data_IF_831452550096
#
_entry.id   IF_831452550096
#
_cell.length_a   1.000
_cell.length_b   1.000
_cell.length_c   1.000
_cell.angle_alpha   90.00
_cell.angle_beta   90.00
_cell.angle_gamma   90.00
#
_symmetry.space_group_name_H-M   'P 1'
#
loop_
_entity.id
_entity.type
_entity.pdbx_description
1 polymer ?
#
# COMPACT_ATOMS: atom_id res chain seq x y z
N UNK A 1 63.35 -25.84 44.39
CA UNK A 1 62.23 -26.90 44.59
C UNK A 1 61.58 -27.41 43.52
N UNK A 2 61.30 -28.83 43.65
CA UNK A 2 61.38 -30.22 42.72
C UNK A 2 60.12 -30.20 42.47
N UNK A 3 59.34 -30.65 41.31
CA UNK A 3 58.89 -31.95 41.00
C UNK A 3 57.51 -30.75 39.82
N UNK A 4 56.99 -31.53 38.53
CA UNK A 4 56.71 -32.10 37.83
C UNK A 4 56.64 -32.59 36.96
N UNK A 5 56.60 -33.36 36.18
CA UNK A 5 56.00 -33.94 34.43
C UNK A 5 55.23 -34.69 34.78
N UNK A 6 53.84 -34.33 33.73
CA UNK A 6 52.69 -35.15 33.76
C UNK A 6 52.14 -35.09 31.76
N UNK A 7 52.81 -36.32 31.66
CA UNK A 7 51.92 -37.04 30.00
C UNK A 7 50.59 -36.64 29.42
N UNK A 8 50.69 -36.08 28.72
CA UNK A 8 49.08 -36.42 27.68
C UNK A 8 49.71 -37.10 26.52
N UNK A 9 48.94 -38.46 26.57
CA UNK A 9 48.81 -39.30 25.16
C UNK A 9 48.06 -38.83 24.01
N UNK A 10 48.86 -38.95 22.82
CA UNK A 10 48.44 -39.24 21.49
C UNK A 10 47.82 -40.37 21.31
N UNK A 11 46.27 -40.56 20.73
CA UNK A 11 45.29 -40.86 20.28
C UNK A 11 45.32 -40.37 18.83
N UNK A 12 46.04 -41.04 17.97
CA UNK A 12 45.42 -40.46 16.09
C UNK A 12 43.96 -41.62 16.26
N UNK A 13 42.87 -40.97 15.20
CA UNK A 13 42.38 -41.86 14.36
C UNK A 13 42.73 -42.43 13.09
N UNK A 14 42.30 -43.69 13.02
CA UNK A 14 42.73 -44.65 11.56
C UNK A 14 41.95 -44.19 10.53
N UNK A 15 42.54 -44.24 9.42
CA UNK A 15 41.85 -43.49 8.16
C UNK A 15 40.97 -44.90 7.68
N UNK A 16 39.77 -45.19 7.24
CA UNK A 16 39.51 -46.49 6.70
C UNK A 16 38.69 -45.93 5.49
N UNK A 17 39.18 -45.75 4.15
CA UNK A 17 38.49 -45.36 3.05
C UNK A 17 38.27 -46.53 2.22
N UNK A 18 36.68 -46.75 2.33
CA UNK A 18 35.96 -47.71 1.40
C UNK A 18 35.33 -47.17 0.10
N UNK A 19 35.80 -47.81 -1.02
CA UNK A 19 35.36 -47.16 -2.34
C UNK A 19 33.93 -47.51 -2.36
N UNK A 20 32.88 -46.63 -2.56
CA UNK A 20 31.91 -46.70 -3.33
C UNK A 20 31.66 -45.95 -4.62
N UNK A 21 31.02 -46.45 -6.03
CA UNK A 21 31.19 -46.08 -7.08
C UNK A 21 29.75 -45.05 -7.20
N UNK A 22 30.10 -44.03 -8.05
CA UNK A 22 29.17 -43.22 -8.57
C UNK A 22 27.60 -43.53 -8.70
N UNK A 23 26.98 -42.70 -8.38
CA UNK A 23 25.56 -42.24 -8.92
C UNK A 23 25.28 -40.90 -9.05
N UNK A 24 25.72 -39.98 -10.05
CA UNK A 24 24.92 -39.12 -10.39
C UNK A 24 23.19 -38.86 -10.21
N UNK A 25 22.72 -37.53 -9.47
CA UNK A 25 21.53 -37.67 -9.52
C UNK A 25 20.82 -36.73 -11.04
N UNK A 26 19.76 -38.12 -10.82
CA UNK A 26 18.70 -37.52 -12.31
C UNK A 26 18.07 -35.91 -11.92
N UNK A 27 18.79 -35.14 -12.81
CA UNK A 27 17.65 -33.73 -12.55
C UNK A 27 16.76 -33.99 -12.73
N UNK A 28 15.72 -33.55 -11.95
CA UNK A 28 14.34 -33.56 -11.73
C UNK A 28 13.78 -31.78 -12.42
N UNK A 29 13.60 -32.36 -14.16
CA UNK A 29 12.68 -31.37 -14.61
C UNK A 29 11.60 -30.78 -14.12
N UNK A 30 12.28 -29.20 -13.75
CA UNK A 30 11.54 -28.65 -12.97
C UNK A 30 10.25 -28.05 -14.01
N UNK A 31 8.97 -28.52 -13.45
CA UNK A 31 8.24 -28.10 -14.09
C UNK A 31 8.08 -26.26 -14.44
N UNK A 32 7.52 -25.45 -15.45
CA UNK A 32 6.95 -23.87 -15.36
C UNK A 32 6.11 -23.95 -14.88
N UNK A 33 6.46 -23.15 -13.72
CA UNK A 33 5.60 -22.50 -12.67
C UNK A 33 4.52 -21.56 -13.64
N UNK A 34 3.19 -22.24 -13.84
CA UNK A 34 1.83 -21.40 -14.38
C UNK A 34 2.20 -20.33 -13.32
N UNK A 35 2.00 -19.27 -14.65
CA UNK A 35 1.93 -17.45 -13.49
C UNK A 35 0.55 -17.69 -13.95
N UNK A 36 -0.14 -18.02 -12.47
CA UNK A 36 -1.74 -17.74 -12.16
C UNK A 36 -1.70 -16.07 -12.59
N UNK A 37 -2.87 -15.91 -13.43
CA UNK A 37 -3.01 -14.15 -13.45
C UNK A 37 -3.97 -14.24 -12.05
N UNK A 38 -3.77 -13.52 -11.29
CA UNK A 38 -5.10 -13.30 -10.41
C UNK A 38 -6.37 -12.34 -10.99
N UNK A 39 -7.29 -12.87 -10.71
CA UNK A 39 -8.35 -12.19 -11.28
C UNK A 39 -8.31 -10.65 -10.78
N UNK A 40 -8.10 -9.92 -12.30
CA UNK A 40 -8.38 -8.41 -11.69
C UNK A 40 -9.71 -8.57 -10.86
N UNK A 41 -9.24 -7.19 -10.13
CA UNK A 41 -10.33 -6.57 -9.04
C UNK A 41 -11.28 -6.08 -9.80
N UNK A 42 -12.45 -6.09 -9.58
CA UNK A 42 -13.50 -5.95 -9.79
C UNK A 42 -14.18 -4.60 -9.71
N UNK A 43 -14.04 -4.14 -10.65
CA UNK A 43 -14.28 -2.37 -10.47
C UNK A 43 -15.67 -2.67 -11.13
N UNK A 44 -16.19 -1.29 -10.13
CA UNK A 44 -17.66 -0.44 -10.66
C UNK A 44 -17.75 0.85 -9.86
N UNK A 45 -18.14 1.39 -10.61
CA UNK A 45 -18.92 3.08 -10.05
C UNK A 45 -20.61 2.95 -10.20
N UNK A 46 -20.70 3.29 -8.62
CA UNK A 46 -21.85 3.04 -7.72
C UNK A 46 -22.65 4.46 -7.48
N UNK A 47 -23.92 4.97 -7.49
CA UNK A 47 -24.26 6.08 -6.69
C UNK A 47 -24.31 5.72 -5.42
N UNK A 48 -24.30 4.44 -4.37
CA UNK A 48 -24.12 4.08 -3.25
C UNK A 48 -23.40 3.38 -2.72
N UNK A 49 -22.72 2.84 -1.83
CA UNK A 49 -22.25 1.75 -1.29
C UNK A 49 -22.67 0.73 -1.55
N UNK A 50 -22.46 -0.56 -2.33
CA UNK A 50 -23.22 -1.98 -2.39
C UNK A 50 -22.83 -2.78 -1.25
N UNK A 51 -23.87 -3.43 -1.09
CA UNK A 51 -23.53 -4.21 0.30
C UNK A 51 -22.66 -5.16 -0.22
N UNK A 52 -22.46 -5.70 1.50
CA UNK A 52 -20.83 -6.35 1.64
C UNK A 52 -19.64 -5.67 1.44
N UNK A 53 -18.84 -4.18 0.87
CA UNK A 53 -18.50 -3.49 0.95
C UNK A 53 -17.87 -2.86 2.11
N UNK A 54 -17.10 -2.34 2.91
CA UNK A 54 -16.44 -1.61 3.91
C UNK A 54 -16.26 0.13 3.37
N UNK A 55 -17.48 0.39 3.92
CA UNK A 55 -17.46 2.04 3.64
C UNK A 55 -16.15 2.78 3.93
N UNK A 56 -15.12 3.30 2.64
CA UNK A 56 -13.87 3.99 3.21
C UNK A 56 -14.21 5.57 1.99
N UNK A 57 -13.42 6.56 2.54
CA UNK A 57 -13.06 7.62 1.42
C UNK A 57 -11.71 7.46 1.14
N UNK A 58 -11.63 7.87 -0.02
CA UNK A 58 -10.11 8.09 -0.70
C UNK A 58 -9.42 9.53 -0.13
N UNK A 59 -8.27 9.96 -0.57
CA UNK A 59 -7.51 11.61 -0.40
C UNK A 59 -6.94 11.59 -1.56
N UNK A 60 -7.46 12.22 -2.42
CA UNK A 60 -6.23 12.52 -3.35
C UNK A 60 -5.78 14.42 -2.68
N UNK A 61 -4.94 14.16 -2.49
CA UNK A 61 -4.42 15.79 -1.77
C UNK A 61 -3.55 16.42 -2.71
N UNK A 62 -3.77 17.58 -3.55
CA UNK A 62 -2.79 18.23 -4.21
C UNK A 62 -1.90 19.20 -3.37
N UNK A 63 -0.80 19.45 -4.09
CA UNK A 63 -0.06 20.73 -4.06
C UNK A 63 -0.80 21.78 -3.90
N UNK A 64 -0.40 22.76 -3.66
CA UNK A 64 -0.89 24.00 -3.40
C UNK A 64 -1.31 24.84 -4.88
N UNK A 65 -0.18 24.37 -6.08
CA UNK A 65 -0.24 24.55 -7.42
C UNK A 65 -1.15 23.64 -8.35
N UNK A 66 -1.90 22.41 -7.61
CA UNK A 66 -2.83 21.60 -7.93
C UNK A 66 -1.99 20.78 -9.51
N UNK A 67 -0.31 20.66 -9.08
CA UNK A 67 0.16 19.85 -10.55
C UNK A 67 0.66 18.46 -9.73
N UNK A 68 0.90 18.54 -8.62
CA UNK A 68 1.20 17.02 -7.95
C UNK A 68 0.11 16.83 -6.94
N UNK A 69 0.04 15.41 -6.94
CA UNK A 69 -0.26 14.68 -5.90
C UNK A 69 0.40 14.22 -4.82
N UNK A 70 0.39 14.06 -3.43
CA UNK A 70 0.59 13.62 -2.46
C UNK A 70 0.43 11.53 -2.47
N UNK A 71 1.37 11.32 -2.75
CA UNK A 71 1.50 9.85 -2.29
C UNK A 71 2.61 9.40 -1.37
N UNK A 72 2.08 8.23 -0.55
CA UNK A 72 3.14 7.98 0.47
C UNK A 72 3.41 6.02 0.84
N UNK A 73 4.81 5.59 0.57
CA UNK A 73 4.95 4.53 0.36
C UNK A 73 4.52 3.94 1.81
N UNK A 74 3.91 2.51 1.98
CA UNK A 74 3.67 1.48 2.75
C UNK A 74 4.88 1.41 4.34
N UNK A 75 4.66 1.25 5.13
CA UNK A 75 6.26 0.80 6.06
C UNK A 75 6.54 -0.34 5.90
N UNK A 76 5.57 -1.59 5.26
CA UNK A 76 5.54 -2.88 4.96
C UNK A 76 6.13 -3.25 3.88
N UNK A 77 5.72 -2.71 3.11
CA UNK A 77 6.01 -2.70 1.60
C UNK A 77 6.58 -1.09 0.84
N UNK A 78 7.98 -0.43 1.25
CA UNK A 78 8.36 0.56 -0.03
C UNK A 78 7.68 0.67 -1.14
N UNK A 79 7.84 -0.03 -1.91
CA UNK A 79 7.09 -0.25 -3.44
C UNK A 79 6.03 -0.21 -3.38
N UNK A 80 4.82 0.05 -2.48
CA UNK A 80 3.40 0.22 -2.68
C UNK A 80 3.17 1.44 -2.49
N UNK A 81 3.56 2.56 -3.24
CA UNK A 81 2.26 3.64 -2.97
C UNK A 81 1.17 3.41 -2.93
N UNK A 82 0.48 4.68 -2.55
CA UNK A 82 -0.56 4.68 -2.14
C UNK A 82 -0.95 6.19 -1.68
N UNK A 83 -2.33 6.74 -3.00
CA UNK A 83 -2.79 8.01 -1.99
C UNK A 83 -3.71 7.83 -0.20
N UNK A 84 -3.51 8.58 0.55
CA UNK A 84 -4.27 8.35 2.33
C UNK A 84 -6.20 7.79 1.51
N UNK A 85 -6.51 7.03 2.74
CA UNK A 85 -7.81 6.41 2.87
C UNK A 85 -8.15 6.11 4.15
N UNK A 86 -9.22 6.11 4.40
CA UNK A 86 -9.89 5.27 5.84
C UNK A 86 -11.52 4.99 5.85
N UNK A 87 -11.28 4.82 6.79
CA UNK A 87 -13.18 4.14 7.29
C UNK A 87 -13.83 5.27 7.57
N UNK A 88 -15.21 5.02 6.66
CA UNK A 88 -16.25 5.91 7.23
C UNK A 88 -17.07 5.37 8.62
N UNK A 89 -16.94 6.20 9.79
CA UNK A 89 -17.75 5.76 10.83
C UNK A 89 -18.87 5.18 10.68
N UNK A 90 -19.65 4.56 12.13
CA UNK A 90 -21.35 4.55 11.96
C UNK A 90 -21.67 5.91 12.22
N UNK A 91 -22.65 6.26 11.24
CA UNK A 91 -23.27 7.69 10.80
C UNK A 91 -22.39 9.12 10.76
N UNK A 92 -21.51 8.83 10.08
CA UNK A 92 -20.41 9.80 9.48
C UNK A 92 -20.62 9.73 8.20
N UNK A 93 -21.01 11.65 7.71
CA UNK A 93 -20.54 11.94 6.47
C UNK A 93 -19.02 11.74 5.86
N UNK A 94 -19.20 11.04 4.50
CA UNK A 94 -18.48 11.24 3.92
C UNK A 94 -17.35 12.23 4.19
N UNK A 95 -17.78 13.41 3.28
CA UNK A 95 -16.90 14.40 3.75
C UNK A 95 -15.70 14.50 4.84
N UNK A 96 -16.60 14.83 6.58
CA UNK A 96 -15.97 14.84 7.41
C UNK A 96 -15.29 13.37 7.78
N UNK A 97 -15.52 12.20 7.46
CA UNK A 97 -14.70 11.34 7.32
C UNK A 97 -13.21 11.59 6.24
N UNK A 98 -12.80 12.46 5.13
CA UNK A 98 -12.41 12.28 4.36
C UNK A 98 -11.53 13.37 5.41
N UNK A 99 -11.87 14.46 5.58
CA UNK A 99 -10.91 15.31 6.40
C UNK A 99 -10.19 14.71 7.99
N UNK A 100 -11.19 13.88 8.60
CA UNK A 100 -10.70 12.89 9.92
C UNK A 100 -9.64 12.26 9.02
N UNK A 101 -9.65 11.68 8.54
CA UNK A 101 -8.57 10.21 7.84
C UNK A 101 -7.41 11.16 7.14
N UNK A 102 -7.89 12.21 6.34
CA UNK A 102 -6.46 13.41 5.97
C UNK A 102 -5.45 13.77 6.94
N UNK A 103 -6.08 14.02 8.38
CA UNK A 103 -5.36 14.82 9.59
C UNK A 103 -4.75 13.53 10.08
N UNK A 104 -5.39 12.08 10.35
CA UNK A 104 -5.01 10.72 10.84
C UNK A 104 -3.90 10.50 10.03
N UNK A 105 -4.04 10.25 9.03
CA UNK A 105 -2.63 9.86 8.20
C UNK A 105 -1.48 10.29 8.02
N UNK A 106 -1.67 11.99 7.87
CA UNK A 106 -0.61 12.93 7.12
C UNK A 106 -0.43 13.68 7.94
N UNK A 107 -1.36 13.81 9.11
CA UNK A 107 -1.31 15.22 10.26
C UNK A 107 -1.61 16.38 9.30
N UNK A 108 -1.90 16.66 8.19
CA UNK A 108 -2.38 17.93 7.59
C UNK A 108 -3.66 18.59 8.30
N UNK A 109 -3.75 19.55 8.21
CA UNK A 109 -4.76 20.34 8.56
C UNK A 109 -5.28 21.76 7.83
N UNK A 110 -4.51 22.26 7.20
CA UNK A 110 -4.73 23.50 6.16
C UNK A 110 -4.78 23.03 5.03
N UNK A 111 -5.82 22.56 4.35
CA UNK A 111 -6.13 21.76 3.75
C UNK A 111 -7.99 22.51 2.64
N UNK A 112 -8.36 22.27 1.77
CA UNK A 112 -9.57 22.57 1.48
C UNK A 112 -10.12 21.61 0.41
N UNK A 113 -11.41 21.16 0.55
CA UNK A 113 -12.00 20.30 -0.52
C UNK A 113 -12.17 21.31 -2.00
N UNK A 114 -11.99 20.78 -2.84
CA UNK A 114 -12.09 21.48 -4.12
C UNK A 114 -13.17 20.66 -5.18
N UNK A 115 -12.40 19.23 -4.78
CA UNK A 115 -13.85 18.41 -5.72
C UNK A 115 -14.39 16.99 -5.07
N UNK A 116 -15.40 16.35 -4.98
CA UNK A 116 -15.65 15.00 -4.99
C UNK A 116 -16.37 14.41 -6.32
N UNK A 117 -15.49 13.18 -5.78
CA UNK A 117 -15.56 11.98 -6.95
C UNK A 117 -17.40 11.81 -6.76
N UNK A 118 -18.30 11.41 -8.26
CA UNK A 118 -19.44 11.77 -8.55
C UNK A 118 -20.08 10.16 -7.75
N UNK A 119 -19.29 9.52 -8.05
CA UNK A 119 -19.67 7.94 -7.86
C UNK A 119 -18.84 7.36 -6.97
N UNK A 120 -19.34 6.07 -6.22
CA UNK A 120 -18.81 5.51 -5.23
C UNK A 120 -17.73 4.32 -6.48
N UNK A 121 -16.36 4.15 -5.64
CA UNK A 121 -15.72 3.29 -6.40
C UNK A 121 -15.27 2.17 -5.47
N UNK A 122 -15.21 0.76 -5.92
CA UNK A 122 -15.15 -0.30 -5.66
C UNK A 122 -14.31 -1.36 -6.15
N UNK A 123 -13.95 -1.99 -5.17
CA UNK A 123 -12.58 -2.94 -5.77
C UNK A 123 -13.06 -4.31 -4.51
N UNK A 124 -12.48 -5.19 -5.26
CA UNK A 124 -12.83 -6.95 -4.39
C UNK A 124 -11.51 -6.74 -3.64
N UNK A 125 -10.80 -8.00 -2.90
CA UNK A 125 -9.75 -8.10 -1.88
C UNK A 125 -9.59 -9.28 -2.96
N UNK A 126 -8.02 -9.37 -2.73
CA UNK A 126 -7.62 -10.89 -3.57
C UNK A 126 -8.38 -11.43 -2.45
N UNK A 127 -8.50 -12.92 -2.78
CA UNK A 127 -8.79 -14.10 -2.22
C UNK A 127 -7.77 -14.30 -0.74
N UNK A 128 -6.61 -14.33 -0.89
CA UNK A 128 -5.14 -14.40 0.23
C UNK A 128 -5.47 -13.35 0.96
N UNK A 129 -6.00 -12.35 0.47
CA UNK A 129 -6.06 -10.89 1.71
C UNK A 129 -7.05 -10.92 2.16
N UNK A 130 -8.30 -10.91 1.58
CA UNK A 130 -9.67 -11.51 1.85
C UNK A 130 -9.70 -11.66 3.13
N UNK A 131 -9.18 -13.58 3.50
CA UNK A 131 -9.49 -14.46 4.12
C UNK A 131 -8.45 -13.57 5.63
N UNK A 132 -7.61 -13.32 5.41
CA UNK A 132 -6.71 -12.96 6.38
C UNK A 132 -7.33 -11.69 6.98
N UNK A 133 -7.69 -10.27 6.26
CA UNK A 133 -8.75 -9.14 6.52
C UNK A 133 -9.89 -9.71 7.44
N UNK A 134 -10.55 -10.27 6.97
CA UNK A 134 -11.70 -11.01 7.21
C UNK A 134 -11.80 -11.30 9.25
N UNK A 135 -10.53 -12.45 8.79
CA UNK A 135 -10.22 -13.02 10.32
C UNK A 135 -9.78 -12.00 11.43
N UNK A 136 -9.64 -11.36 10.73
CA UNK A 136 -8.96 -9.98 12.08
C UNK A 136 -9.88 -9.22 12.26
N UNK A 137 -10.36 -8.25 11.63
CA UNK A 137 -12.12 -7.51 11.63
C UNK A 137 -12.90 -8.72 12.18
N UNK A 138 -13.28 -9.83 12.33
CA UNK A 138 -14.37 -10.68 12.53
C UNK A 138 -15.65 -10.22 11.29
N UNK A 139 -15.23 -10.52 10.40
CA UNK A 139 -16.18 -9.82 9.07
C UNK A 139 -16.15 -10.22 7.94
N UNK A 140 -17.42 -10.22 6.81
CA UNK A 140 -16.81 -10.99 5.64
C UNK A 140 -17.38 -10.25 4.46
N UNK A 141 -16.41 -9.04 4.42
CA UNK A 141 -16.12 -8.18 3.32
C UNK A 141 -15.83 -8.24 2.26
N UNK A 142 -16.25 -8.24 1.06
CA UNK A 142 -15.78 -8.55 -0.52
C UNK A 142 -14.29 -7.72 -0.52
N UNK A 143 -14.75 -6.43 -0.15
CA UNK A 143 -13.52 -5.69 -0.71
C UNK A 143 -14.06 -4.18 0.10
N UNK A 144 -13.58 -2.75 -0.73
CA UNK A 144 -13.74 -1.47 -0.02
C UNK A 144 -14.89 -0.72 -0.63
N UNK A 145 -15.95 0.08 -0.59
CA UNK A 145 -16.56 1.34 -1.64
C UNK A 145 -15.81 2.19 -1.16
N UNK A 146 -15.37 3.17 -2.42
CA UNK A 146 -14.54 4.13 -1.54
C UNK A 146 -15.01 5.62 -2.09
N UNK A 147 -15.19 6.40 -1.38
CA UNK A 147 -15.63 7.96 -1.97
C UNK A 147 -14.61 8.41 -1.47
N UNK A 148 -13.92 9.31 -3.14
CA UNK A 148 -12.98 9.77 -3.50
C UNK A 148 -13.35 11.20 -3.34
N UNK A 149 -12.07 12.33 -2.55
CA UNK A 149 -12.02 13.88 -2.51
C UNK A 149 -10.63 14.19 -3.02
N UNK A 150 -10.95 15.10 -3.48
CA UNK A 150 -9.69 16.26 -4.07
C UNK A 150 -9.52 17.38 -3.35
N UNK A 151 -8.10 17.26 -2.33
CA UNK A 151 -8.03 18.23 -1.55
C UNK A 151 -7.02 19.13 -1.93
N UNK A 152 -6.81 20.19 -1.87
CA UNK A 152 -5.12 21.52 -1.89
C UNK A 152 -4.87 21.60 -0.79
N UNK A 153 -3.64 21.66 -0.30
CA UNK A 153 -2.92 22.08 0.31
C UNK A 153 -2.63 23.59 0.33
N UNK A 154 -3.52 23.57 1.32
CA UNK A 154 -2.99 25.36 1.28
C UNK A 154 -2.38 26.25 2.78
N UNK A 155 -1.57 25.02 3.27
CA UNK A 155 -0.65 25.07 4.31
C UNK A 155 0.70 24.70 3.34
N UNK A 156 2.19 25.06 4.30
CA UNK A 156 2.83 24.42 4.04
C UNK A 156 3.74 22.71 4.12
N UNK A 157 4.91 22.24 3.47
CA UNK A 157 4.77 21.09 3.52
C UNK A 157 5.14 20.51 5.09
N UNK A 158 5.95 21.69 5.72
CA UNK A 158 6.56 20.85 7.26
C UNK A 158 5.19 20.49 7.98
N UNK A 159 3.74 20.54 7.45
CA UNK A 159 2.80 20.05 8.13
C UNK A 159 2.33 18.63 7.82
N UNK A 160 3.30 18.04 6.69
CA UNK A 160 3.03 16.46 6.53
C UNK A 160 4.06 16.00 7.35
N UNK A 161 3.20 15.20 8.52
CA UNK A 161 3.82 13.97 9.54
C UNK A 161 3.16 12.62 9.20
N UNK A 162 3.53 11.82 8.27
CA UNK A 162 3.48 10.54 8.70
C UNK A 162 3.38 9.43 9.59
N UNK A 163 3.68 10.25 10.68
CA UNK A 163 3.71 9.70 12.36
C UNK A 163 1.81 10.46 12.53
N UNK A 164 0.82 10.67 11.37
CA UNK A 164 -0.07 11.28 12.01
C UNK A 164 -0.47 12.64 12.45
N UNK A 165 -1.83 12.21 13.59
CA UNK A 165 -1.40 13.42 14.72
C UNK A 165 -1.72 12.52 15.80
N UNK A 166 -0.44 11.54 15.82
CA UNK A 166 -0.50 10.33 16.91
C UNK A 166 -1.88 9.09 17.34
N UNK A 167 -3.05 9.55 16.98
CA UNK A 167 -3.71 8.61 17.07
C UNK A 167 -3.90 7.18 16.78
N UNK A 168 -3.26 6.95 15.74
CA UNK A 168 -3.11 5.64 14.97
C UNK A 168 -1.92 5.28 14.77
N UNK A 169 -1.80 3.74 14.97
CA UNK A 169 -0.45 3.39 14.15
C UNK A 169 0.15 4.08 12.73
N UNK A 170 0.85 4.46 12.53
CA UNK A 170 1.43 4.88 11.22
C UNK A 170 1.45 3.89 10.37
N UNK A 171 1.25 4.13 9.36
CA UNK A 171 1.06 3.35 7.91
C UNK A 171 2.02 3.77 6.74
N UNK A 172 2.84 4.82 6.64
CA UNK A 172 3.57 5.47 5.52
C UNK A 172 5.28 5.46 6.37
N UNK A 173 5.92 5.38 5.44
CA UNK A 173 7.45 5.26 5.93
C UNK A 173 8.52 6.38 5.29
N UNK A 174 7.60 7.19 3.99
CA UNK A 174 8.28 7.94 2.68
C UNK A 174 6.89 8.19 1.87
N UNK A 175 7.36 9.67 1.84
CA UNK A 175 6.10 10.50 0.92
C UNK A 175 7.26 10.93 -0.26
N UNK A 176 6.00 11.27 -1.30
CA UNK A 176 6.27 12.65 -2.36
C UNK A 176 5.20 13.10 -3.09
N UNK A 177 5.38 14.52 -3.46
CA UNK A 177 4.65 15.31 -4.29
C UNK A 177 5.07 14.56 -5.81
N UNK A 178 3.74 13.79 -6.68
CA UNK A 178 3.93 13.03 -7.65
C UNK A 178 3.28 13.40 -8.46
N UNK A 179 3.32 13.18 -10.17
CA UNK A 179 2.49 13.38 -11.22
C UNK A 179 1.45 12.39 -11.43
N UNK A 180 -0.07 13.12 -11.71
CA UNK A 180 -0.96 11.83 -11.87
C UNK A 180 -0.49 10.62 -12.67
N UNK A 181 0.27 10.99 -13.56
CA UNK A 181 0.84 9.19 -14.13
C UNK A 181 2.02 8.56 -13.18
N UNK A 182 2.34 9.84 -12.50
CA UNK A 182 3.54 8.74 -11.58
C UNK A 182 2.92 7.71 -10.22
N UNK A 183 2.15 8.89 -10.13
CA UNK A 183 0.80 8.14 -9.16
C UNK A 183 -0.22 6.60 -9.82
N UNK A 184 -0.24 6.31 -10.63
CA UNK A 184 -1.06 5.39 -11.39
C UNK A 184 -0.01 3.93 -11.82
N UNK A 185 1.56 4.56 -11.74
CA UNK A 185 2.84 4.11 -12.60
C UNK A 185 2.94 3.15 -10.97
N UNK A 186 2.93 3.85 -9.76
CA UNK A 186 3.76 3.23 -8.26
C UNK A 186 2.58 2.83 -7.60
N UNK A 187 1.55 2.79 -8.14
CA UNK A 187 0.49 2.19 -7.47
C UNK A 187 0.17 0.44 -7.31
N UNK A 188 -0.12 0.43 -5.99
CA UNK A 188 -0.42 -1.14 -6.18
C UNK A 188 -1.30 -1.24 -7.18
N UNK A 189 -1.12 -2.78 -8.11
CA UNK A 189 -2.11 -3.18 -9.38
C UNK A 189 -2.89 -3.43 -9.18
N UNK A 190 -3.70 -3.97 -8.09
CA UNK A 190 -5.18 -3.63 -7.57
C UNK A 190 -6.21 -2.22 -7.30
N UNK A 191 -5.33 -1.65 -6.90
CA UNK A 191 -5.41 0.11 -7.00
C UNK A 191 -5.26 0.35 -8.26
N UNK A 192 -4.58 0.62 -9.33
CA UNK A 192 -4.47 0.83 -10.47
C UNK A 192 -5.92 1.72 -10.69
N UNK A 193 -6.85 0.95 -11.53
CA UNK A 193 -8.06 0.74 -11.78
C UNK A 193 -9.30 2.08 -11.21
N UNK A 194 -8.70 1.83 -9.86
CA UNK A 194 -9.73 3.22 -8.86
C UNK A 194 -8.66 4.14 -9.26
N UNK A 195 -7.85 4.55 -9.12
CA UNK A 195 -6.21 5.65 -9.16
C UNK A 195 -6.66 6.27 -10.86
N UNK A 196 -6.93 5.39 -11.56
CA UNK A 196 -7.14 6.27 -13.41
C UNK A 196 -8.62 6.59 -13.31
N UNK A 197 -9.43 6.35 -12.84
CA UNK A 197 -10.98 6.58 -12.19
C UNK A 197 -11.33 7.86 -11.31
N UNK A 198 -10.31 7.62 -10.56
CA UNK A 198 -10.68 8.92 -9.76
C UNK A 198 -9.44 10.15 -9.90
N UNK A 199 -8.51 10.17 -10.48
CA UNK A 199 -7.60 11.25 -11.75
C UNK A 199 -8.81 11.56 -12.56
N UNK A 200 -9.47 10.72 -13.46
CA UNK A 200 -9.86 10.84 -14.49
C UNK A 200 -10.96 12.04 -13.93
N UNK A 201 -11.22 11.29 -13.04
CA UNK A 201 -12.64 12.35 -12.43
C UNK A 201 -12.11 14.31 -11.39
N UNK A 202 -10.77 14.16 -11.18
CA UNK A 202 -10.66 15.48 -10.94
C UNK A 202 -9.45 16.20 -11.74
N UNK A 203 -9.47 15.32 -13.30
CA UNK A 203 -8.73 16.00 -14.54
C UNK A 203 -8.92 17.83 -14.63
N UNK A 204 -10.16 18.04 -14.37
CA UNK A 204 -10.73 19.25 -14.98
C UNK A 204 -10.20 20.53 -14.02
N UNK A 205 -10.08 19.77 -12.64
CA UNK A 205 -9.37 20.66 -11.63
C UNK A 205 -7.70 20.76 -11.15
N UNK A 206 -7.15 19.25 -11.78
CA UNK A 206 -5.38 19.50 -12.21
C UNK A 206 -5.06 20.66 -13.43
N UNK A 207 -3.75 21.17 -12.51
CA UNK A 207 -3.12 22.01 -13.52
C UNK A 207 -1.78 21.23 -14.04
N UNK A 208 -1.47 21.65 -15.29
CA UNK A 208 -0.14 21.00 -16.14
C UNK A 208 0.83 21.50 -15.40
N UNK A 209 1.95 20.87 -15.04
CA UNK A 209 2.83 20.95 -14.44
C UNK A 209 3.88 21.67 -15.45
N UNK A 210 3.87 23.12 -15.09
CA UNK A 210 4.78 23.85 -15.84
C UNK A 210 6.49 23.53 -16.29
N UNK A 211 6.96 22.93 -15.36
CA UNK A 211 7.97 22.25 -15.24
C UNK A 211 8.44 21.13 -16.76
N UNK A 212 7.29 20.62 -16.93
CA UNK A 212 7.20 18.91 -17.94
C UNK A 212 7.35 19.60 -18.94
N UNK A 213 7.69 20.78 -19.38
CA UNK A 213 7.46 21.99 -20.86
C UNK A 213 8.64 22.22 -21.68
N UNK A 214 10.17 21.59 -20.85
CA UNK A 214 11.69 21.85 -21.07
C UNK A 214 11.79 20.73 -21.35
#
# INVERSE_FOLDING_TARGET
MTVAAARCLILTPTISSSSAALRLPRIARRRPLSCSASPLAVFATMDSPPEGYRTNVGICLADPSLTKIFSASRIDIPTAWQMPQGGIDPGEEPRAAAVRELREETGVRSAEIVAEAPNWLTYDFPADVKDKLNARWGTNWKGQAQKWFLFRLTGGDEEINLMGDGSEKPEFSEWAWMTPQQVIEKAVDFKKPVYEETLKHFAPYLQSDPTASS
#
